data_IF_934474993776
#
_entry.id   IF_934474993776
#
_cell.length_a   1.000
_cell.length_b   1.000
_cell.length_c   1.000
_cell.angle_alpha   90.00
_cell.angle_beta   90.00
_cell.angle_gamma   90.00
#
_symmetry.space_group_name_H-M   'P 1'
#
loop_
_entity.id
_entity.type
_entity.pdbx_description
1 polymer ?
#
# COMPACT_ATOMS: atom_id res chain seq x y z
N UNK A 1 30.73 29.92 2.46
CA UNK A 1 29.60 29.03 2.06
C UNK A 1 28.39 29.48 1.42
N UNK A 2 28.39 29.30 0.16
CA UNK A 2 27.50 30.32 -1.15
C UNK A 2 25.40 29.95 -0.15
N UNK A 3 24.76 31.01 0.30
CA UNK A 3 23.68 30.74 -0.07
C UNK A 3 22.52 30.03 -0.79
N UNK A 4 23.07 30.04 -2.05
CA UNK A 4 22.28 29.49 -3.29
C UNK A 4 22.63 27.72 -3.26
N UNK A 5 23.50 26.70 -2.31
CA UNK A 5 23.24 25.42 -2.04
C UNK A 5 22.25 25.50 -0.70
N UNK A 6 21.44 26.32 0.00
CA UNK A 6 20.61 25.97 0.71
C UNK A 6 19.28 25.97 -0.31
N UNK A 7 18.97 26.14 -1.25
CA UNK A 7 18.03 26.83 -1.92
C UNK A 7 17.56 25.96 -3.04
N UNK A 8 18.45 24.58 -3.45
CA UNK A 8 18.48 23.49 -4.11
C UNK A 8 17.82 23.00 -3.29
N UNK A 9 16.26 22.17 -2.75
CA UNK A 9 15.63 21.64 -2.40
C UNK A 9 16.30 20.04 -3.21
N UNK A 10 16.82 19.29 -2.72
CA UNK A 10 17.46 17.79 -3.59
C UNK A 10 15.70 17.07 -3.55
N UNK A 11 15.23 16.79 -4.95
CA UNK A 11 13.59 15.98 -4.78
C UNK A 11 14.05 14.80 -3.64
N UNK A 12 13.09 14.92 -2.96
CA UNK A 12 12.92 13.90 -2.10
C UNK A 12 12.25 12.52 -3.23
N UNK A 13 13.05 11.62 -2.54
CA UNK A 13 12.61 10.42 -3.64
C UNK A 13 11.47 9.87 -3.91
N UNK A 14 10.62 10.35 -2.34
CA UNK A 14 9.28 9.87 -2.35
C UNK A 14 8.30 10.93 -3.05
N UNK A 15 8.90 12.22 -3.11
CA UNK A 15 8.39 12.78 -3.84
C UNK A 15 8.00 12.69 -5.58
N UNK A 16 9.46 12.06 -6.05
CA UNK A 16 9.06 11.84 -7.22
C UNK A 16 8.48 10.82 -7.51
N UNK A 17 7.93 9.61 -6.90
CA UNK A 17 7.18 8.52 -6.70
C UNK A 17 5.76 8.71 -6.84
N UNK A 18 5.66 9.97 -6.13
CA UNK A 18 4.42 10.27 -5.81
C UNK A 18 3.81 10.89 -7.27
N UNK A 19 4.95 11.48 -7.60
CA UNK A 19 4.26 12.02 -8.95
C UNK A 19 4.66 11.54 -10.12
N UNK A 20 5.11 10.44 -10.46
CA UNK A 20 4.88 9.35 -11.43
C UNK A 20 3.56 8.25 -11.27
N UNK A 21 3.57 8.29 -9.60
CA UNK A 21 2.10 7.70 -9.80
C UNK A 21 1.02 8.27 -9.97
N UNK A 22 1.13 9.21 -9.97
CA UNK A 22 -0.14 10.83 -10.04
C UNK A 22 -0.51 10.81 -11.53
N UNK A 23 0.75 10.98 -12.19
CA UNK A 23 1.00 10.78 -13.90
C UNK A 23 0.44 9.63 -14.64
N UNK A 24 0.98 8.20 -13.86
CA UNK A 24 0.51 7.26 -14.65
C UNK A 24 -1.13 7.27 -13.93
N UNK A 25 -1.51 6.97 -13.24
CA UNK A 25 -2.65 7.13 -13.07
C UNK A 25 -3.84 8.08 -13.58
N UNK A 26 -3.11 9.16 -14.17
CA UNK A 26 -3.51 10.52 -15.36
C UNK A 26 -3.88 9.73 -16.69
N UNK A 27 -2.44 9.45 -17.14
CA UNK A 27 -1.73 8.78 -18.60
C UNK A 27 -3.32 7.27 -18.41
N UNK A 28 -3.70 6.92 -17.35
CA UNK A 28 -4.28 5.30 -17.60
C UNK A 28 -5.66 6.30 -18.00
N UNK A 29 -6.04 6.64 -17.18
CA UNK A 29 -7.32 7.47 -16.91
C UNK A 29 -7.68 7.99 -18.16
N UNK A 30 -6.92 8.87 -19.34
CA UNK A 30 -6.75 9.35 -20.42
C UNK A 30 -7.17 8.38 -21.67
N UNK A 31 -6.46 7.37 -21.08
CA UNK A 31 -6.00 6.30 -22.78
C UNK A 31 -7.23 5.81 -22.96
N UNK A 32 -7.28 5.96 -24.46
CA UNK A 32 -8.80 6.47 -25.20
C UNK A 32 -9.39 7.27 -25.72
N UNK A 33 -9.18 8.34 -24.74
CA UNK A 33 -10.34 9.42 -24.35
C UNK A 33 -10.04 10.74 -25.38
N UNK A 34 -10.79 11.57 -25.66
CA UNK A 34 -10.54 13.04 -26.20
C UNK A 34 -9.97 13.76 -25.10
N UNK A 35 -8.92 14.50 -26.17
CA UNK A 35 -8.15 15.64 -25.47
C UNK A 35 -8.72 16.83 -25.06
N UNK A 36 -10.43 16.38 -24.62
CA UNK A 36 -11.19 17.65 -24.22
C UNK A 36 -11.18 17.94 -22.72
N UNK A 37 -11.32 19.41 -22.06
CA UNK A 37 -11.42 19.71 -20.72
C UNK A 37 -12.14 18.98 -19.51
N UNK A 38 -13.22 18.33 -20.09
CA UNK A 38 -14.05 17.49 -18.97
C UNK A 38 -13.00 16.27 -18.80
N UNK A 39 -12.77 15.44 -19.82
CA UNK A 39 -12.15 14.06 -20.25
C UNK A 39 -11.09 14.23 -19.32
N UNK A 40 -10.14 15.58 -19.53
CA UNK A 40 -9.05 16.10 -18.85
C UNK A 40 -9.10 15.91 -17.14
N UNK A 41 -9.93 16.61 -16.94
CA UNK A 41 -10.42 16.92 -15.75
C UNK A 41 -10.45 15.27 -14.95
N UNK A 42 -11.41 14.70 -15.58
CA UNK A 42 -11.75 13.48 -14.71
C UNK A 42 -10.50 12.40 -14.79
N UNK A 43 -9.76 12.43 -15.72
CA UNK A 43 -8.47 11.61 -15.49
C UNK A 43 -7.47 12.22 -14.55
N UNK A 44 -7.16 13.39 -14.45
CA UNK A 44 -6.30 14.04 -13.50
C UNK A 44 -7.05 13.72 -12.26
N UNK A 45 -8.26 14.06 -11.57
CA UNK A 45 -8.83 13.74 -10.64
C UNK A 45 -8.74 11.76 -10.48
N UNK A 46 -9.17 11.11 -11.56
CA UNK A 46 -7.91 9.95 -11.47
C UNK A 46 -6.97 8.92 -10.86
N UNK A 47 -5.99 10.31 -11.04
CA UNK A 47 -4.65 9.91 -11.36
C UNK A 47 -4.57 10.56 -9.65
N UNK A 48 -4.84 11.44 -9.10
CA UNK A 48 -5.02 12.14 -7.37
C UNK A 48 -5.87 11.18 -6.69
N UNK A 49 -6.90 10.27 -7.09
CA UNK A 49 -7.25 9.78 -6.57
C UNK A 49 -6.45 8.23 -6.46
N UNK A 50 -6.00 7.95 -7.55
CA UNK A 50 -4.64 6.74 -7.40
C UNK A 50 -3.37 6.91 -6.68
N UNK A 51 -3.12 7.93 -6.68
CA UNK A 51 -2.74 8.58 -5.70
C UNK A 51 -2.31 8.41 -3.93
N UNK A 52 -4.02 9.06 -3.91
CA UNK A 52 -4.22 8.49 -2.46
C UNK A 52 -4.67 7.16 -2.06
N UNK A 53 -5.03 6.82 -3.40
CA UNK A 53 -5.03 5.10 -3.00
C UNK A 53 -3.53 3.99 -2.65
N UNK A 54 -2.61 4.78 -3.80
CA UNK A 54 -1.14 4.60 -3.29
C UNK A 54 -0.67 4.84 -1.92
N UNK A 55 -0.74 6.16 -1.56
CA UNK A 55 -0.09 6.23 -0.14
C UNK A 55 -1.04 5.73 0.99
N UNK A 56 -2.20 5.08 1.00
CA UNK A 56 -2.78 4.93 1.87
C UNK A 56 -1.99 3.42 1.93
N UNK A 57 -2.25 2.77 0.79
CA UNK A 57 -1.35 1.19 0.51
C UNK A 57 -0.34 0.93 1.21
N UNK A 58 0.75 2.19 0.90
CA UNK A 58 2.05 2.05 1.05
C UNK A 58 2.44 2.65 2.16
N UNK A 59 1.24 3.40 2.54
CA UNK A 59 1.67 3.64 4.56
C UNK A 59 1.17 3.03 5.24
N UNK A 60 0.06 1.93 4.86
CA UNK A 60 -0.36 0.78 6.22
C UNK A 60 0.45 -0.25 6.19
N UNK A 61 1.06 -0.78 4.80
CA UNK A 61 2.15 -1.79 5.11
C UNK A 61 3.20 -1.46 5.21
N UNK A 62 3.74 0.18 5.55
CA UNK A 62 5.13 0.52 5.87
C UNK A 62 4.89 0.40 7.97
N UNK A 63 3.56 1.00 8.15
CA UNK A 63 3.01 1.12 9.55
C UNK A 63 2.93 -0.42 9.60
N UNK A 64 2.37 -1.46 9.44
CA UNK A 64 2.51 -2.60 9.69
C UNK A 64 4.13 -3.25 9.97
N UNK A 65 4.82 -3.22 8.84
CA UNK A 65 6.01 -3.14 8.86
C UNK A 65 7.21 -2.66 9.97
N UNK A 66 6.96 -1.41 10.63
CA UNK A 66 7.54 -0.59 11.40
C UNK A 66 6.92 -1.10 12.50
N UNK A 67 5.75 -1.40 13.03
CA UNK A 67 5.56 -1.73 14.07
C UNK A 67 6.04 -3.18 14.36
N UNK A 68 6.07 -4.42 13.90
CA UNK A 68 6.37 -5.39 14.23
C UNK A 68 7.65 -5.38 14.17
N UNK A 69 8.90 -4.84 13.68
CA UNK A 69 9.64 -4.67 13.78
C UNK A 69 10.26 -4.00 15.07
N UNK A 70 9.42 -2.89 15.58
CA UNK A 70 9.44 -2.15 16.87
C UNK A 70 9.49 -3.20 17.96
N UNK A 71 8.26 -4.04 18.13
CA UNK A 71 7.81 -5.00 18.75
C UNK A 71 8.71 -6.07 19.14
N UNK A 72 10.06 -6.10 18.63
CA UNK A 72 11.16 -6.75 18.37
C UNK A 72 11.27 -7.96 17.26
N UNK A 73 10.23 -7.75 16.83
CA UNK A 73 10.29 -9.30 15.32
C UNK A 73 11.31 -9.04 14.19
N UNK A 74 10.86 -10.31 13.49
CA UNK A 74 11.69 -9.81 12.62
C UNK A 74 10.90 -9.71 11.20
N UNK A 75 11.45 -9.63 10.25
CA UNK A 75 10.31 -9.16 8.56
C UNK A 75 10.59 -11.04 7.47
N UNK A 76 11.17 -12.06 8.53
CA UNK A 76 10.78 -13.53 7.99
C UNK A 76 10.22 -14.33 8.38
N UNK A 77 9.80 -13.36 10.21
CA UNK A 77 9.18 -14.18 11.26
C UNK A 77 7.61 -14.35 10.25
N UNK A 78 6.57 -15.95 10.83
CA UNK A 78 5.64 -16.59 10.05
C UNK A 78 4.52 -15.30 10.48
N UNK A 79 4.22 -14.95 11.66
CA UNK A 79 3.35 -13.86 11.89
C UNK A 79 3.42 -12.27 10.90
N UNK A 80 4.60 -12.44 11.06
CA UNK A 80 4.87 -11.11 9.99
C UNK A 80 4.24 -11.36 8.35
N UNK A 81 4.78 -12.50 8.18
CA UNK A 81 4.94 -12.49 5.97
C UNK A 81 3.36 -13.55 5.94
N UNK A 82 2.75 -13.96 6.89
CA UNK A 82 1.53 -14.31 7.01
C UNK A 82 0.01 -13.76 5.89
N UNK A 83 0.04 -12.43 6.91
CA UNK A 83 -0.98 -11.54 6.11
C UNK A 83 -0.54 -11.35 4.38
N UNK A 84 0.47 -11.28 3.94
CA UNK A 84 1.02 -11.25 3.08
C UNK A 84 0.88 -12.38 2.31
N UNK A 85 0.84 -13.11 2.24
CA UNK A 85 1.25 -14.60 2.04
C UNK A 85 -0.86 -14.89 1.75
N UNK A 86 -1.44 -14.58 2.75
CA UNK A 86 -3.19 -14.79 2.42
C UNK A 86 -3.50 -13.48 1.41
N UNK A 87 -3.10 -12.56 2.13
CA UNK A 87 -3.78 -11.30 0.78
C UNK A 87 -3.14 -11.59 -0.96
N UNK A 88 -1.80 -12.24 -0.82
CA UNK A 88 -1.81 -12.35 -2.01
C UNK A 88 -2.48 -14.06 -3.05
N UNK A 89 -3.02 -14.97 -1.66
CA UNK A 89 -3.49 -15.73 -2.42
C UNK A 89 -5.08 -15.51 -2.89
N UNK A 90 -5.82 -14.54 -1.65
CA UNK A 90 -6.96 -13.74 -2.53
C UNK A 90 -6.69 -13.00 -3.30
N UNK A 91 -5.67 -12.27 -3.73
CA UNK A 91 -5.61 -11.48 -5.21
C UNK A 91 -5.60 -12.17 -6.45
N UNK A 92 -4.80 -13.42 -6.24
CA UNK A 92 -4.63 -14.30 -6.82
C UNK A 92 -6.00 -15.20 -7.35
N UNK A 93 -6.61 -15.68 -6.42
CA UNK A 93 -8.03 -16.48 -6.32
C UNK A 93 -8.69 -14.98 -7.55
N UNK A 94 -8.82 -14.42 -6.44
CA UNK A 94 -9.82 -13.33 -7.11
C UNK A 94 -9.44 -12.80 -8.87
N UNK A 95 -8.61 -12.52 -9.56
CA UNK A 95 -7.75 -12.65 -10.57
C UNK A 95 -8.71 -13.53 -11.48
N UNK A 96 -8.08 -14.74 -10.74
CA UNK A 96 -8.49 -16.22 -11.69
C UNK A 96 -10.07 -16.13 -11.99
N UNK A 97 -10.54 -15.66 -11.02
CA UNK A 97 -12.40 -15.86 -10.95
C UNK A 97 -12.73 -14.98 -11.93
N UNK A 98 -12.41 -13.72 -11.85
CA UNK A 98 -13.14 -12.34 -12.13
C UNK A 98 -12.04 -11.87 -13.59
N UNK A 99 -10.92 -12.30 -13.77
CA UNK A 99 -9.98 -11.26 -14.56
C UNK A 99 -9.66 -9.57 -15.01
N UNK A 100 -10.26 -8.99 -13.81
CA UNK A 100 -10.02 -8.36 -13.25
C UNK A 100 -8.91 -7.88 -12.16
N UNK A 101 -7.58 -6.80 -12.34
CA UNK A 101 -7.03 -6.40 -11.89
C UNK A 101 -7.16 -5.32 -10.78
N UNK A 102 -8.36 -4.37 -10.90
CA UNK A 102 -8.31 -3.74 -9.60
C UNK A 102 -8.87 -4.44 -9.06
N UNK A 103 -10.64 -5.50 -9.01
CA UNK A 103 -10.98 -6.38 -8.20
C UNK A 103 -10.22 -7.16 -7.47
N UNK A 104 -9.34 -7.99 -7.95
CA UNK A 104 -8.27 -8.62 -7.70
C UNK A 104 -7.49 -7.53 -6.31
N UNK A 105 -6.65 -6.66 -6.88
CA UNK A 105 -5.56 -5.57 -6.21
C UNK A 105 -6.84 -5.45 -4.89
N UNK A 106 -7.90 -5.14 -4.91
CA UNK A 106 -8.79 -4.45 -3.88
C UNK A 106 -9.23 -5.41 -3.04
N UNK A 107 -9.26 -6.80 -3.44
CA UNK A 107 -9.35 -7.99 -2.61
C UNK A 107 -8.00 -8.17 -1.91
N UNK A 108 -7.36 -8.50 -2.75
CA UNK A 108 -6.01 -8.79 -1.43
C UNK A 108 -5.68 -7.35 -0.82
N UNK A 109 -6.16 -6.49 -1.21
CA UNK A 109 -5.62 -5.21 0.25
C UNK A 109 -6.66 -5.41 1.37
N UNK A 110 -7.50 -5.52 1.49
CA UNK A 110 -8.80 -5.71 2.02
C UNK A 110 -8.23 -7.27 3.38
N UNK A 111 -8.51 -8.43 2.37
CA UNK A 111 -7.59 -9.27 2.85
C UNK A 111 -6.28 -9.29 3.90
N UNK A 112 -5.96 -8.72 3.33
CA UNK A 112 -4.03 -7.97 3.94
C UNK A 112 -4.73 -7.27 5.59
N UNK A 113 -5.24 -6.48 5.56
CA UNK A 113 -5.86 -5.32 6.52
C UNK A 113 -6.36 -6.28 7.49
N UNK A 114 -7.32 -7.13 7.10
CA UNK A 114 -8.11 -8.20 7.86
C UNK A 114 -7.26 -9.24 8.92
N UNK A 115 -6.42 -10.17 7.75
CA UNK A 115 -5.18 -10.98 7.87
C UNK A 115 -4.04 -10.22 8.89
N UNK A 116 -3.79 -9.02 8.85
CA UNK A 116 -2.59 -8.29 9.48
C UNK A 116 -3.14 -7.96 11.33
N UNK A 117 -4.86 -7.95 11.25
CA UNK A 117 -5.38 -7.39 12.50
C UNK A 117 -5.60 -8.71 13.18
N UNK A 118 -6.19 -9.67 12.71
CA UNK A 118 -6.44 -11.03 13.02
C UNK A 118 -4.60 -11.56 13.88
N UNK A 119 -3.99 -11.11 12.98
CA UNK A 119 -2.50 -12.04 13.43
C UNK A 119 -1.96 -11.25 14.70
N UNK A 120 -2.06 -10.24 14.48
CA UNK A 120 -1.88 -8.83 15.93
C UNK A 120 -2.63 -9.42 17.15
N UNK A 121 -4.10 -10.18 17.35
CA UNK A 121 -5.04 -9.67 18.28
C UNK A 121 -4.34 -11.81 18.61
N UNK A 122 -4.41 -12.64 17.95
CA UNK A 122 -3.48 -13.80 17.98
C UNK A 122 -2.38 -14.18 18.76
N UNK A 123 -1.43 -13.36 18.58
CA UNK A 123 -0.01 -13.05 18.80
C UNK A 123 0.13 -12.20 20.17
N UNK A 124 -0.43 -11.33 20.33
CA UNK A 124 -0.83 -10.76 21.55
C UNK A 124 -1.48 -11.79 22.78
N UNK A 125 -2.82 -12.75 22.15
CA UNK A 125 -3.12 -13.38 23.09
C UNK A 125 -2.40 -14.79 23.29
N UNK A 126 -1.33 -14.98 22.83
CA UNK A 126 -0.34 -16.12 23.05
C UNK A 126 0.56 -15.76 23.68
N UNK A 127 0.96 -14.63 23.64
CA UNK A 127 1.80 -14.03 24.60
C UNK A 127 1.57 -13.48 26.29
N UNK A 128 0.24 -13.60 26.42
CA UNK A 128 -0.46 -13.21 27.51
C UNK A 128 -0.53 -15.10 28.20
N UNK A 129 -1.10 -15.51 27.31
CA UNK A 129 -1.42 -16.52 27.79
C UNK A 129 0.54 -17.46 28.64
N UNK A 130 1.64 -16.73 28.17
CA UNK A 130 2.75 -17.16 28.09
C UNK A 130 3.30 -16.73 29.68
N UNK A 131 2.79 -15.76 30.01
CA UNK A 131 3.09 -14.56 31.05
C UNK A 131 2.31 -15.22 32.38
N UNK A 132 1.21 -15.61 31.91
CA UNK A 132 0.14 -16.05 33.05
C UNK A 132 0.61 -17.09 33.40
N UNK A 133 1.49 -18.20 32.98
CA UNK A 133 2.15 -19.37 33.12
C UNK A 133 3.03 -19.59 33.83
N UNK A 134 4.35 -18.69 34.08
CA UNK A 134 5.30 -17.99 34.42
C UNK A 134 5.20 -17.89 35.81
#
# INVERSE_FOLDING_TARGET
>A
MSLQRRLRPTPRPWHAVMLAVFLAGTAWSLRGRPLEPLPVLTAVLGGLFGLVVFQFTVGNLWAYAVEYYNAGGSWTDPPFVAPFAVAFAAGAGTYVFLADVAAAAWAAFWTFIVAAGVVAVVVNAAAGYREAGD
#
